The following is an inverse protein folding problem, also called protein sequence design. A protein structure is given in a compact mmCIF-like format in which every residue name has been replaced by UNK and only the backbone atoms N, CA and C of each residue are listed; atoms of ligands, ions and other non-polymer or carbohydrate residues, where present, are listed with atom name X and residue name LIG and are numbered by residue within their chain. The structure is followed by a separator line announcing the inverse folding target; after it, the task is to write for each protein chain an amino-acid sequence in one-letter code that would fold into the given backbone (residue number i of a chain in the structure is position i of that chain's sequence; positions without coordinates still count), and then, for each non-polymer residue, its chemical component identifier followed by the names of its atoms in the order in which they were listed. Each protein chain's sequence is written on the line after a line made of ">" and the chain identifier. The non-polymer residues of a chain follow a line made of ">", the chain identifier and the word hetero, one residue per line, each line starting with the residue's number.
data_IF_975928896282
#
_entry.id   IF_975928896282
#
_cell.length_a   1.000
_cell.length_b   1.000
_cell.length_c   1.000
_cell.angle_alpha   90.00
_cell.angle_beta   90.00
_cell.angle_gamma   90.00
#
_symmetry.space_group_name_H-M   'P 1'
#
loop_
_entity.id
_entity.type
_entity.pdbx_description
1 polymer ?
#
# COMPACT_ATOMS: atom_id res chain seq x y z
N UNK A 1 4.83 -2.93 -4.08
CA UNK A 1 3.72 -3.27 -3.32
C UNK A 1 2.89 -1.56 -3.72
N UNK A 2 1.73 -1.58 -3.33
CA UNK A 2 0.73 -0.95 -3.95
C UNK A 2 -0.75 -0.95 -3.78
N UNK A 3 -2.20 -0.79 -4.31
CA UNK A 3 -3.39 -0.74 -4.12
C UNK A 3 -3.67 -1.61 -5.21
N UNK A 4 -4.56 -2.20 -5.13
CA UNK A 4 -5.12 -2.72 -6.14
C UNK A 4 -6.87 -2.57 -6.05
N UNK A 5 -7.51 -2.96 -6.82
CA UNK A 5 -8.75 -2.94 -6.17
C UNK A 5 -9.89 -2.87 -8.09
N UNK A 6 -10.60 -4.01 -8.10
CA UNK A 6 -11.65 -4.26 -9.36
C UNK A 6 -10.75 -3.99 -10.54
N UNK A 7 -9.20 -4.81 -10.87
CA UNK A 7 -8.58 -4.83 -11.89
C UNK A 7 -7.52 -3.75 -12.21
N UNK A 8 -8.04 -2.71 -11.46
CA UNK A 8 -7.13 -1.50 -11.27
C UNK A 8 -5.90 -1.45 -10.17
N UNK A 9 -4.83 -0.95 -10.48
CA UNK A 9 -3.65 -1.26 -9.50
C UNK A 9 -3.20 0.31 -9.84
N UNK A 10 -2.48 0.86 -8.58
CA UNK A 10 -1.72 1.97 -7.92
C UNK A 10 -0.51 1.49 -7.83
N UNK A 11 0.59 2.34 -7.88
CA UNK A 11 1.97 1.75 -7.80
C UNK A 11 1.96 2.52 -5.91
N UNK A 12 3.21 2.04 -5.16
CA UNK A 12 3.49 2.98 -4.01
C UNK A 12 3.71 4.27 -3.73
N UNK A 13 4.68 4.27 -5.47
CA UNK A 13 4.50 6.13 -5.70
C UNK A 13 3.37 6.98 -5.54
N UNK A 14 2.92 6.35 -6.72
CA UNK A 14 1.47 7.27 -6.60
C UNK A 14 0.99 7.32 -5.28
N UNK A 15 0.74 6.76 -4.36
CA UNK A 15 0.40 6.94 -2.88
C UNK A 15 1.02 7.39 -2.33
N UNK A 16 2.62 7.71 -2.48
CA UNK A 16 2.99 8.38 -1.82
C UNK A 16 3.10 10.25 -2.51
N UNK A 17 3.20 10.14 -3.61
CA UNK A 17 2.62 11.51 -3.96
C UNK A 17 1.42 12.18 -3.42
N UNK A 18 0.66 11.51 -3.65
CA UNK A 18 -0.83 11.56 -3.26
C UNK A 18 -0.74 12.09 -1.79
N UNK A 19 -0.35 11.17 -0.53
CA UNK A 19 -0.07 11.09 0.63
C UNK A 19 1.00 12.76 0.86
N UNK A 20 1.83 12.74 0.54
CA UNK A 20 3.01 13.76 0.36
C UNK A 20 1.98 15.24 0.59
N UNK A 21 0.87 15.53 -0.48
CA UNK A 21 -0.20 16.52 -0.41
C UNK A 21 -1.39 16.66 0.94
N UNK A 22 -1.41 15.40 1.90
CA UNK A 22 -2.17 15.91 2.94
C UNK A 22 -1.40 15.47 4.10
N UNK A 23 -2.22 16.07 5.27
CA UNK A 23 -1.42 16.45 6.62
C UNK A 23 -1.47 15.22 7.28
N UNK A 24 -0.53 14.87 7.92
CA UNK A 24 -0.42 13.35 9.31
C UNK A 24 -0.84 13.74 10.54
N UNK A 25 -1.39 12.59 10.78
CA UNK A 25 -2.73 12.67 12.06
C UNK A 25 -1.74 11.26 12.99
N UNK A 26 -1.60 11.80 14.35
CA UNK A 26 -1.23 10.48 14.84
C UNK A 26 -2.54 9.34 14.66
N UNK A 27 -2.56 7.90 14.99
CA UNK A 27 -3.17 6.68 14.94
C UNK A 27 -2.43 5.84 15.63
N UNK A 28 -3.63 5.24 17.13
CA UNK A 28 -3.00 4.01 17.79
C UNK A 28 -2.87 3.26 16.64
N UNK A 29 -1.54 2.20 17.38
CA UNK A 29 -1.23 1.08 16.52
C UNK A 29 -2.35 -0.45 16.22
N UNK A 30 -3.04 -0.18 17.70
CA UNK A 30 -3.36 -1.02 18.08
C UNK A 30 -4.55 -1.34 17.50
N UNK A 31 -5.32 -0.15 16.87
CA UNK A 31 -6.31 -0.31 15.45
C UNK A 31 -6.35 -0.59 14.54
N UNK A 32 -5.39 -1.02 14.38
CA UNK A 32 -4.58 -1.48 12.82
C UNK A 32 -3.90 -3.02 12.33
N UNK A 33 -3.86 -3.59 13.73
CA UNK A 33 -3.25 -5.00 14.40
C UNK A 33 -3.55 -6.10 13.51
N UNK A 34 -5.06 -5.64 13.04
CA UNK A 34 -5.77 -7.23 12.20
C UNK A 34 -5.62 -6.91 10.89
N UNK A 35 -5.07 -5.90 10.10
CA UNK A 35 -5.06 -5.41 9.07
C UNK A 35 -4.61 -6.69 8.43
N UNK A 36 -5.01 -6.66 6.76
CA UNK A 36 -4.72 -8.18 5.75
C UNK A 36 -3.00 -7.59 5.81
N UNK A 37 -2.39 -8.66 5.26
CA UNK A 37 -0.95 -8.59 4.85
C UNK A 37 -1.40 -9.30 3.40
N UNK A 38 -0.59 -8.42 2.73
CA UNK A 38 -0.41 -9.41 0.97
C UNK A 38 1.18 -9.64 0.87
N UNK A 39 1.96 -10.17 2.10
CA UNK A 39 3.53 -10.36 1.74
C UNK A 39 3.29 -12.03 1.73
N UNK A 40 3.94 -12.03 0.20
CA UNK A 40 4.29 -13.50 0.08
C UNK A 40 5.43 -14.28 0.20
N UNK A 41 4.96 -14.85 1.42
CA UNK A 41 6.44 -15.63 1.90
C UNK A 41 5.87 -17.00 1.68
N UNK A 42 7.00 -17.73 1.01
CA UNK A 42 6.80 -19.36 0.74
C UNK A 42 7.82 -20.06 1.22
N UNK A 43 9.22 -19.34 1.57
CA UNK A 43 10.27 -20.11 2.46
C UNK A 43 11.00 -18.89 3.59
N UNK A 44 11.87 -20.01 3.91
CA UNK A 44 12.52 -18.68 4.56
C UNK A 44 13.16 -17.65 4.69
N UNK A 45 13.87 -17.63 3.10
CA UNK A 45 14.63 -16.89 2.87
C UNK A 45 13.45 -15.39 2.44
N UNK A 46 12.68 -15.76 2.69
CA UNK A 46 11.31 -14.49 2.51
C UNK A 46 11.04 -14.18 3.27
N UNK A 47 11.43 -14.65 4.32
CA UNK A 47 10.68 -14.43 6.28
C UNK A 47 11.62 -13.42 6.11
N UNK A 48 13.09 -14.24 6.16
CA UNK A 48 14.44 -13.40 6.60
C UNK A 48 14.17 -11.78 5.49
N UNK A 49 14.39 -11.34 4.53
CA UNK A 49 13.35 -10.46 3.47
C UNK A 49 12.63 -9.81 4.55
N UNK A 50 11.64 -10.26 4.96
CA UNK A 50 10.56 -9.26 5.84
C UNK A 50 10.92 -8.57 6.88
N UNK A 51 11.92 -9.38 7.70
CA UNK A 51 12.27 -9.19 9.34
C UNK A 51 13.18 -8.15 8.96
N UNK A 52 13.90 -7.88 7.79
CA UNK A 52 15.08 -6.68 7.00
C UNK A 52 14.17 -5.82 6.90
N UNK A 53 13.73 -5.79 6.35
CA UNK A 53 12.00 -4.75 5.61
C UNK A 53 11.88 -4.22 7.21
N UNK A 54 11.39 -4.72 8.10
CA UNK A 54 10.74 -4.00 9.48
C UNK A 54 11.83 -3.37 9.86
N UNK A 55 13.38 -4.37 9.89
CA UNK A 55 14.25 -3.47 10.82
C UNK A 55 14.46 -2.35 10.35
N UNK A 56 14.73 -2.02 9.24
CA UNK A 56 15.25 -0.74 8.24
C UNK A 56 14.13 -0.18 8.23
N UNK A 57 12.91 0.13 8.40
CA UNK A 57 11.48 0.88 7.98
C UNK A 57 11.82 2.07 9.23
N UNK A 58 11.41 3.33 8.99
CA UNK A 58 11.37 4.18 9.67
C UNK A 58 10.03 4.73 9.93
N UNK A 59 10.05 5.10 11.13
CA UNK A 59 8.08 5.22 11.61
C UNK A 59 8.16 6.45 11.83
N UNK A 60 9.06 7.74 11.25
CA UNK A 60 8.90 8.86 11.09
C UNK A 60 8.45 9.02 9.99
N UNK A 61 8.54 8.40 9.15
CA UNK A 61 7.52 8.32 7.99
C UNK A 61 6.29 7.67 8.08
N UNK A 62 4.80 8.37 7.34
CA UNK A 62 3.54 8.44 7.78
C UNK A 62 3.18 6.71 6.87
N UNK A 63 2.07 6.25 7.91
CA UNK A 63 1.56 4.90 6.97
C UNK A 63 0.49 5.46 6.26
N UNK A 64 -0.14 4.70 5.34
CA UNK A 64 -1.19 6.11 4.48
C UNK A 64 -2.55 4.28 4.64
N UNK A 65 -3.84 5.21 4.73
CA UNK A 65 -4.53 4.50 5.42
C UNK A 65 -5.68 5.14 4.32
N UNK A 66 -6.72 4.36 3.90
CA UNK A 66 -8.13 4.55 3.24
C UNK A 66 -8.94 5.20 4.19
N UNK A 67 -9.55 6.24 3.97
CA UNK A 67 -10.80 6.81 4.78
C UNK A 67 -11.22 5.49 4.74
N UNK A 68 -11.58 4.47 4.67
CA UNK A 68 -12.49 3.39 5.25
C UNK A 68 -11.43 1.91 5.81
N UNK A 69 -10.51 2.60 6.47
CA UNK A 69 -9.81 1.81 7.43
C UNK A 69 -8.80 1.06 7.10
N UNK A 70 -8.62 0.91 5.67
CA UNK A 70 -7.78 -0.03 5.03
C UNK A 70 -6.52 0.36 4.96
N UNK A 71 -5.39 -0.32 5.36
CA UNK A 71 -3.89 0.23 4.90
C UNK A 71 -3.95 -0.18 4.19
N UNK A 72 -3.13 1.02 3.31
CA UNK A 72 -2.64 0.75 1.99
C UNK A 72 -1.20 0.71 1.49
N UNK A 73 -0.67 1.50 2.53
CA UNK A 73 1.41 1.42 2.59
C UNK A 73 1.68 1.43 4.48
N UNK A 74 2.47 0.67 4.78
CA UNK A 74 3.03 0.80 6.28
C UNK A 74 2.91 -0.54 6.58
N UNK A 75 2.70 -1.05 6.25
CA UNK A 75 2.61 -2.70 7.50
C UNK A 75 3.69 -2.96 7.90
N UNK A 76 4.90 -3.00 7.49
CA UNK A 76 6.44 -3.01 7.79
C UNK A 76 6.58 -2.07 9.51
N UNK A 77 5.89 -0.86 9.36
CA UNK A 77 6.39 0.17 9.85
C UNK A 77 5.12 -0.24 11.14
N UNK A 78 3.88 -0.86 10.81
CA UNK A 78 3.35 -1.09 11.99
C UNK A 78 3.97 -2.17 12.96
N UNK A 79 4.11 -3.14 12.21
CA UNK A 79 5.16 -4.43 12.87
C UNK A 79 6.16 -3.82 13.41
N UNK A 80 7.04 -3.05 13.00
CA UNK A 80 8.28 -2.45 13.45
C UNK A 80 7.97 -1.44 15.09
N UNK A 81 6.75 -0.94 15.01
CA UNK A 81 5.98 -0.28 15.98
C UNK A 81 5.28 -1.04 17.31
N UNK A 82 5.04 -1.84 17.00
CA UNK A 82 4.38 -2.93 18.03
C UNK A 82 5.75 -3.47 18.54
N UNK A 83 6.97 -4.40 17.75
CA UNK A 83 7.82 -4.64 18.30
C UNK A 83 8.86 -4.08 19.25
N UNK A 84 8.83 -2.91 18.96
CA UNK A 84 9.09 -1.64 19.80
C UNK A 84 8.41 -0.81 21.02
N UNK A 85 7.55 -1.54 20.91
CA UNK A 85 6.53 -0.91 22.35
C UNK A 85 6.04 0.63 22.19
N UNK A 86 5.88 0.71 20.58
CA UNK A 86 5.32 2.66 20.17
C UNK A 86 3.61 2.70 20.04
N UNK A 87 3.06 3.16 20.87
CA UNK A 87 1.68 2.90 20.51
C UNK A 87 1.04 4.06 19.32
N UNK A 88 1.86 4.69 19.18
CA UNK A 88 1.14 5.78 18.10
C UNK A 88 2.46 6.26 17.15
N UNK A 89 1.67 6.20 15.89
CA UNK A 89 2.45 6.44 14.68
C UNK A 89 1.77 7.42 13.96
N UNK A 90 2.68 8.22 13.29
CA UNK A 90 1.27 9.05 12.13
C UNK A 90 1.21 8.74 10.94
N UNK A 91 -0.22 8.83 10.48
CA UNK A 91 -0.80 8.19 9.35
C UNK A 91 -1.33 9.80 8.60
N UNK A 92 -1.26 9.25 7.43
CA UNK A 92 -1.86 9.88 5.96
C UNK A 92 -3.34 9.08 5.68
N UNK A 93 -4.43 9.52 5.71
CA UNK A 93 -5.83 9.67 5.23
C UNK A 93 -5.38 9.68 4.37
N UNK A 94 -6.29 8.49 3.44
CA UNK A 94 -6.61 9.06 1.81
C UNK A 94 -8.23 8.11 1.12
N UNK A 95 -8.77 9.00 0.78
CA UNK A 95 -9.87 8.83 -0.29
C UNK A 95 -10.11 7.93 -1.51
N UNK A 96 -9.99 6.58 -1.16
CA UNK A 96 -9.77 5.83 -2.63
C UNK A 96 -10.32 6.02 -3.54
N UNK A 97 -12.00 6.81 -3.73
CA UNK A 97 -12.86 7.30 -4.45
C UNK A 97 -12.66 8.55 -5.00
N UNK A 98 -12.18 9.53 -4.37
CA UNK A 98 -11.43 10.80 -4.53
C UNK A 98 -10.08 11.52 -4.90
N UNK A 99 -9.33 11.05 -4.21
CA UNK A 99 -8.04 11.52 -4.19
C UNK A 99 -7.22 10.74 -5.70
N UNK A 100 -7.58 9.34 -5.32
CA UNK A 100 -6.64 8.44 -6.30
C UNK A 100 -7.24 9.21 -7.92
N UNK A 101 -5.66 9.23 -8.72
CA UNK A 101 -6.03 9.39 -9.90
C UNK A 101 -6.06 8.28 -10.88
N UNK A 102 -5.79 8.30 -12.27
CA UNK A 102 -5.91 7.47 -13.41
C UNK A 102 -5.01 5.73 -12.60
N UNK A 103 -5.13 4.88 -12.60
CA UNK A 103 -4.28 3.68 -12.14
C UNK A 103 -3.41 3.51 -13.04
N UNK A 104 -2.22 2.99 -12.26
CA UNK A 104 -0.92 3.34 -12.90
C UNK A 104 -1.17 2.00 -13.89
N UNK A 105 -1.96 0.82 -13.46
CA UNK A 105 -2.40 -0.59 -14.50
C UNK A 105 -4.03 -0.54 -14.53
N UNK A 106 -4.57 -0.74 -15.59
CA UNK A 106 -6.06 -1.36 -15.68
C UNK A 106 -6.20 -2.34 -16.54
N UNK A 107 -6.21 -3.72 -15.80
CA UNK A 107 -6.42 -5.26 -16.60
C UNK A 107 -7.67 -5.12 -17.43
N UNK A 108 -8.67 -4.32 -17.30
CA UNK A 108 -9.79 -4.34 -18.45
C UNK A 108 -9.22 -3.67 -19.83
N UNK A 109 -8.27 -2.27 -19.43
CA UNK A 109 -7.75 -1.52 -20.57
C UNK A 109 -6.72 -2.00 -21.33
N UNK A 110 -5.96 -3.13 -20.81
CA UNK A 110 -5.15 -3.69 -21.33
C UNK A 110 -5.01 -4.92 -21.81
N UNK A 111 -6.60 -5.82 -21.80
CA UNK A 111 -7.20 -6.81 -22.29
C UNK A 111 -8.30 -6.12 -23.60
N UNK A 112 -8.71 -4.95 -23.48
CA UNK A 112 -9.00 -4.39 -24.62
C UNK A 112 -7.82 -3.44 -25.64
N UNK A 113 -6.41 -3.05 -25.03
CA UNK A 113 -5.22 -3.19 -25.86
C UNK A 113 -4.59 -4.34 -26.53
N UNK A 114 -4.91 -5.30 -25.91
CA UNK A 114 -4.58 -6.79 -26.63
C UNK A 114 -5.63 -7.28 -27.15
N UNK A 115 -6.59 -6.89 -27.31
CA UNK A 115 -7.61 -7.63 -28.00
C UNK A 115 -7.72 -6.82 -29.83
N UNK A 116 -7.38 -5.36 -29.46
CA UNK A 116 -6.91 -4.31 -30.55
C UNK A 116 -5.69 -5.01 -31.41
N UNK A 117 -4.68 -5.26 -30.91
CA UNK A 117 -3.74 -5.52 -31.16
C UNK A 117 -3.64 -6.97 -32.55
N UNK A 118 -4.40 -7.66 -31.50
CA UNK A 118 -5.03 -8.89 -32.38
C UNK A 118 -5.79 -8.85 -33.80
N UNK A 119 -6.61 -7.78 -33.80
CA UNK A 119 -7.28 -7.59 -34.94
C UNK A 119 -6.74 -6.53 -35.96
N UNK A 120 -5.68 -6.12 -35.30
CA UNK A 120 -4.56 -5.53 -36.55
C UNK A 120 -4.12 -6.27 -37.05
N UNK A 121 -3.23 -7.21 -36.73
CA UNK A 121 -2.44 -8.23 -37.19
C UNK A 121 -3.11 -9.10 -38.01
N UNK A 122 -4.15 -9.21 -38.30
CA UNK A 122 -5.28 -10.09 -39.24
C UNK A 122 -5.36 -8.99 -40.20
#
# INVERSE_FOLDING_TARGET
>A
MGYYKAGKFWNDRTLWKIASTKNEVPVPVEDYLRSDLNWNMSDLQDVVREIEIISLADLHYPIIISTDGLVLDGCHRLVKAVLEGIEVIPAVFIDVEKDLPAPDYDEWEAVQKSKRKTHTDS
#
